data_IF_045836238659
#
_entry.id   IF_045836238659
#
_cell.length_a   1.000
_cell.length_b   1.000
_cell.length_c   1.000
_cell.angle_alpha   90.00
_cell.angle_beta   90.00
_cell.angle_gamma   90.00
#
_symmetry.space_group_name_H-M   'P 1'
#
loop_
_entity.id
_entity.type
_entity.pdbx_description
1 polymer ?
#
# COMPACT_ATOMS: atom_id res chain seq x y z
N UNK A 1 11.65 -8.57 -20.04
CA UNK A 1 12.59 -7.84 -20.94
C UNK A 1 13.71 -7.69 -19.63
N UNK A 2 14.58 -8.07 -19.61
CA UNK A 2 15.60 -7.46 -19.21
C UNK A 2 16.31 -6.25 -19.66
N UNK A 3 16.00 -4.99 -18.93
CA UNK A 3 16.15 -3.80 -18.74
C UNK A 3 17.84 -3.83 -17.59
N UNK A 4 19.41 -3.52 -18.69
CA UNK A 4 20.61 -3.12 -18.46
C UNK A 4 20.97 -2.25 -18.57
N UNK A 5 20.62 -1.18 -17.57
CA UNK A 5 21.33 0.13 -17.22
C UNK A 5 21.60 0.50 -15.80
N UNK A 6 22.70 0.42 -15.52
CA UNK A 6 22.78 -0.52 -13.97
C UNK A 6 22.66 1.34 -12.87
N UNK A 7 22.12 2.73 -13.84
CA UNK A 7 21.99 3.36 -12.90
C UNK A 7 20.56 3.89 -12.60
N UNK A 8 19.81 3.72 -13.99
CA UNK A 8 18.45 4.20 -14.28
C UNK A 8 17.43 3.41 -15.29
N UNK A 9 16.38 2.73 -14.82
CA UNK A 9 15.89 2.69 -15.92
C UNK A 9 14.04 2.97 -15.55
N UNK A 10 13.62 2.94 -16.66
CA UNK A 10 12.22 4.13 -16.73
C UNK A 10 11.57 2.97 -17.90
N UNK A 11 10.47 2.44 -17.39
CA UNK A 11 9.74 1.42 -18.23
C UNK A 11 8.12 1.92 -18.34
N UNK A 12 7.58 1.75 -19.25
CA UNK A 12 5.98 2.13 -19.95
C UNK A 12 5.57 0.61 -20.43
N UNK A 13 4.56 0.50 -19.86
CA UNK A 13 4.12 -0.75 -20.84
C UNK A 13 2.59 -0.55 -20.68
N UNK A 14 1.78 -0.82 -21.96
CA UNK A 14 0.46 -0.32 -21.81
C UNK A 14 -0.09 -1.92 -22.81
N UNK A 15 -1.14 -1.74 -22.36
CA UNK A 15 -2.17 -3.19 -23.08
C UNK A 15 -1.61 -4.96 -23.33
N UNK A 16 -0.67 -5.37 -22.31
CA UNK A 16 -0.60 -7.07 -22.40
C UNK A 16 -1.49 -7.77 -21.61
N UNK A 17 -1.82 -8.58 -21.95
CA UNK A 17 -2.61 -9.92 -21.46
C UNK A 17 -2.08 -10.06 -20.04
N UNK A 18 -0.97 -10.06 -20.05
CA UNK A 18 0.29 -10.53 -18.56
C UNK A 18 1.48 -9.85 -18.65
N UNK A 19 2.05 -9.48 -17.96
CA UNK A 19 3.13 -8.54 -17.16
C UNK A 19 3.77 -9.83 -16.07
N UNK A 20 4.96 -10.20 -16.37
CA UNK A 20 6.01 -10.42 -15.38
C UNK A 20 7.30 -9.74 -15.38
N UNK A 21 7.73 -9.20 -14.67
CA UNK A 21 8.91 -8.15 -14.37
C UNK A 21 9.87 -7.87 -13.28
N UNK A 22 10.86 -8.75 -13.15
CA UNK A 22 11.88 -8.58 -12.10
C UNK A 22 12.77 -7.47 -12.05
N UNK A 23 13.19 -6.69 -11.38
CA UNK A 23 14.10 -5.51 -11.31
C UNK A 23 14.95 -5.86 -10.23
N UNK A 24 15.90 -6.21 -10.56
CA UNK A 24 17.23 -6.08 -9.49
C UNK A 24 18.16 -5.12 -9.51
N UNK A 25 18.70 -4.24 -7.86
CA UNK A 25 20.18 -3.37 -7.86
C UNK A 25 19.81 -2.37 -8.58
N UNK A 26 18.72 -1.67 -9.22
CA UNK A 26 18.87 -0.23 -10.06
C UNK A 26 19.30 0.41 -8.88
N UNK A 27 20.25 1.79 -9.48
CA UNK A 27 19.80 2.59 -8.37
C UNK A 27 18.61 3.60 -8.16
N UNK A 28 18.12 3.77 -9.54
CA UNK A 28 16.75 4.49 -9.54
C UNK A 28 15.66 3.31 -10.74
N UNK A 29 14.47 2.87 -10.19
CA UNK A 29 13.66 2.49 -10.80
C UNK A 29 12.42 3.11 -11.17
N UNK A 30 11.53 3.28 -12.31
CA UNK A 30 10.68 3.77 -12.99
C UNK A 30 9.52 3.23 -13.75
N UNK A 31 8.19 2.25 -12.75
CA UNK A 31 8.04 1.57 -13.74
C UNK A 31 6.26 2.44 -13.88
N UNK A 32 5.40 2.33 -15.46
CA UNK A 32 4.58 3.15 -15.79
C UNK A 32 3.96 1.74 -16.02
N UNK A 33 2.44 1.32 -15.57
CA UNK A 33 1.76 -0.05 -16.10
C UNK A 33 0.34 0.42 -16.21
N UNK A 34 -0.49 0.09 -17.23
CA UNK A 34 -2.01 0.50 -17.77
C UNK A 34 -2.25 -0.49 -18.46
N UNK A 35 -4.10 -0.60 -18.00
CA UNK A 35 -5.05 -1.79 -19.03
C UNK A 35 -3.98 -3.12 -18.73
N UNK A 36 -3.55 -4.07 -18.15
CA UNK A 36 -2.70 -5.03 -18.29
C UNK A 36 -4.26 -6.33 -17.34
N UNK A 37 -4.46 -7.31 -17.95
CA UNK A 37 -5.24 -8.37 -16.84
C UNK A 37 -4.50 -9.04 -16.01
N UNK A 38 -3.20 -9.29 -16.21
CA UNK A 38 -2.28 -9.60 -14.84
C UNK A 38 -1.07 -9.05 -14.88
N UNK A 39 -0.81 -8.71 -13.59
CA UNK A 39 0.58 -7.83 -13.19
C UNK A 39 1.18 -8.92 -12.10
N UNK A 40 2.77 -9.17 -12.56
CA UNK A 40 3.48 -9.69 -11.17
C UNK A 40 4.89 -8.96 -11.01
N UNK A 41 5.00 -7.84 -10.21
CA UNK A 41 5.97 -7.47 -10.08
C UNK A 41 6.95 -7.53 -9.35
N UNK A 42 8.27 -8.28 -9.63
CA UNK A 42 9.37 -8.52 -8.07
C UNK A 42 10.35 -7.48 -8.52
N UNK A 43 10.45 -6.28 -7.32
CA UNK A 43 11.81 -5.62 -7.40
C UNK A 43 12.18 -5.32 -5.79
N UNK A 44 13.57 -6.16 -6.13
CA UNK A 44 14.41 -6.74 -4.85
C UNK A 44 15.86 -5.22 -4.79
N UNK A 45 16.15 -4.70 -3.72
CA UNK A 45 17.42 -4.04 -3.38
C UNK A 45 17.65 -2.60 -4.25
N UNK A 46 16.57 -1.47 -4.21
CA UNK A 46 16.50 -0.71 -5.33
C UNK A 46 16.65 0.82 -4.44
N UNK A 47 17.75 2.05 -4.59
CA UNK A 47 18.06 3.01 -3.70
C UNK A 47 17.02 3.37 -4.00
N UNK A 48 15.64 3.95 -5.24
CA UNK A 48 14.85 4.10 -5.11
C UNK A 48 14.17 3.64 -6.42
N UNK A 49 12.26 3.42 -5.82
CA UNK A 49 11.87 2.82 -7.00
C UNK A 49 10.36 3.70 -7.09
N UNK A 50 9.96 3.49 -8.12
CA UNK A 50 8.32 4.51 -8.16
C UNK A 50 7.46 3.61 -9.06
N UNK A 51 6.54 3.00 -8.75
CA UNK A 51 5.86 2.03 -9.71
C UNK A 51 4.21 2.67 -9.53
N UNK A 52 3.75 2.87 -10.41
CA UNK A 52 2.51 3.24 -11.39
C UNK A 52 1.76 2.41 -11.98
N UNK A 53 0.76 2.01 -11.02
CA UNK A 53 -0.04 0.79 -11.96
C UNK A 53 -1.69 1.12 -12.08
N UNK A 54 -2.06 0.82 -13.08
CA UNK A 54 -3.42 1.55 -13.06
C UNK A 54 -4.56 0.57 -14.09
N UNK A 55 -5.25 0.75 -13.47
CA UNK A 55 -6.57 -0.38 -13.93
C UNK A 55 -6.47 -2.03 -14.36
N UNK A 56 -5.54 -2.57 -13.83
CA UNK A 56 -4.86 -3.65 -13.88
C UNK A 56 -6.28 -4.77 -13.12
N UNK A 57 -6.89 -6.25 -13.79
CA UNK A 57 -7.29 -6.85 -13.63
C UNK A 57 -6.84 -7.48 -12.17
N UNK A 58 -5.47 -7.82 -12.23
CA UNK A 58 -5.37 -8.72 -10.78
C UNK A 58 -3.69 -7.79 -10.79
N UNK A 59 -3.32 -7.65 -9.69
CA UNK A 59 -1.82 -7.54 -9.60
C UNK A 59 -1.29 -7.92 -7.82
N UNK A 60 0.08 -8.50 -8.25
CA UNK A 60 1.05 -9.04 -7.20
C UNK A 60 2.02 -8.10 -7.49
N UNK A 61 2.47 -7.57 -6.05
CA UNK A 61 3.41 -6.86 -6.67
C UNK A 61 4.93 -6.87 -5.33
N UNK A 62 5.88 -7.27 -5.64
CA UNK A 62 6.92 -7.76 -4.40
C UNK A 62 7.89 -6.44 -4.33
N UNK A 63 8.13 -6.40 -3.25
CA UNK A 63 9.31 -5.23 -3.03
C UNK A 63 10.22 -5.07 -1.41
N UNK A 64 11.37 -5.94 -1.50
CA UNK A 64 12.14 -6.14 -0.55
C UNK A 64 13.13 -5.19 -0.95
N UNK A 65 13.91 -5.03 0.24
CA UNK A 65 15.39 -3.84 0.71
C UNK A 65 15.21 -2.63 -0.11
N UNK A 66 14.23 -1.62 -0.28
CA UNK A 66 14.29 -0.40 -0.85
C UNK A 66 14.54 0.66 0.20
N UNK A 67 15.52 1.53 -0.22
CA UNK A 67 15.95 2.74 0.55
C UNK A 67 14.57 3.70 0.99
N UNK A 68 14.02 4.09 -0.47
CA UNK A 68 13.31 4.49 -0.89
C UNK A 68 11.95 4.13 -1.76
N UNK A 69 10.89 3.67 -1.34
CA UNK A 69 9.61 3.29 -2.54
C UNK A 69 8.37 4.36 -2.50
N UNK A 70 7.98 4.37 -3.82
CA UNK A 70 6.41 4.83 -3.97
C UNK A 70 5.98 3.87 -4.87
N UNK A 71 4.77 3.88 -4.21
CA UNK A 71 3.66 3.24 -5.58
C UNK A 71 2.00 3.92 -5.07
N UNK A 72 2.02 3.87 -6.68
CA UNK A 72 0.23 4.21 -6.77
C UNK A 72 -0.23 3.07 -7.52
N UNK A 73 -1.33 2.44 -7.11
CA UNK A 73 -2.64 1.57 -7.75
C UNK A 73 -3.55 2.33 -7.61
N UNK A 74 -4.31 2.19 -9.08
CA UNK A 74 -5.34 2.85 -9.00
C UNK A 74 -6.75 1.77 -9.90
N UNK A 75 -7.79 1.49 -9.48
CA UNK A 75 -8.90 0.68 -10.20
C UNK A 75 -8.47 -0.84 -10.33
N UNK A 76 -8.33 -1.69 -9.44
CA UNK A 76 -7.38 -2.68 -9.69
C UNK A 76 -9.03 -3.46 -9.17
N UNK A 77 -9.58 -4.49 -9.63
CA UNK A 77 -10.36 -5.90 -9.26
C UNK A 77 -9.60 -6.03 -7.82
N UNK A 78 -8.76 -7.00 -8.26
CA UNK A 78 -7.68 -7.36 -7.02
C UNK A 78 -6.27 -6.89 -6.94
N UNK A 79 -5.61 -6.60 -5.94
CA UNK A 79 -4.26 -6.28 -5.38
C UNK A 79 -3.97 -7.12 -4.26
N UNK A 80 -2.52 -7.74 -4.36
CA UNK A 80 -1.69 -8.07 -3.41
C UNK A 80 -0.32 -7.11 -3.38
N UNK A 81 0.22 -7.13 -2.21
CA UNK A 81 0.80 -6.31 -1.99
C UNK A 81 1.89 -6.82 -0.69
N UNK A 82 3.25 -7.22 -1.12
CA UNK A 82 3.92 -7.46 0.13
C UNK A 82 5.17 -6.20 -0.04
N UNK A 83 6.14 -5.49 0.98
CA UNK A 83 6.81 -4.90 1.24
C UNK A 83 7.48 -5.19 2.40
N UNK A 84 8.56 -5.55 2.07
CA UNK A 84 9.72 -5.98 3.62
C UNK A 84 10.91 -5.28 3.14
N UNK A 85 11.35 -4.45 4.53
CA UNK A 85 12.80 -3.96 5.10
C UNK A 85 12.75 -2.29 4.10
N UNK A 86 11.42 -1.22 4.14
CA UNK A 86 12.13 -0.16 3.53
C UNK A 86 12.87 0.71 4.56
N UNK A 87 13.89 1.90 4.76
CA UNK A 87 13.36 2.58 5.38
C UNK A 87 12.44 3.37 4.77
N UNK A 88 12.16 4.18 3.87
CA UNK A 88 10.95 4.69 3.77
C UNK A 88 9.61 4.11 2.18
N UNK A 89 8.95 4.20 2.71
CA UNK A 89 7.42 3.61 2.04
C UNK A 89 6.51 4.82 1.86
N UNK A 90 5.97 5.04 0.89
CA UNK A 90 4.63 5.74 0.25
C UNK A 90 4.24 4.89 -0.61
N UNK A 91 2.81 4.52 -0.23
CA UNK A 91 1.59 4.10 -0.86
C UNK A 91 0.39 4.61 -0.98
N UNK A 92 -0.36 4.56 -1.99
CA UNK A 92 -1.56 4.99 -2.72
C UNK A 92 -2.18 4.06 -3.46
N UNK A 93 -3.19 3.43 -2.75
CA UNK A 93 -4.19 2.72 -3.47
C UNK A 93 -5.90 3.11 -3.70
N UNK A 94 -6.18 3.02 -5.06
CA UNK A 94 -7.97 3.91 -4.49
C UNK A 94 -8.53 2.71 -5.79
N UNK A 95 -9.90 2.55 -5.11
CA UNK A 95 -10.53 2.61 -6.24
C UNK A 95 -10.34 0.61 -6.08
N UNK A 96 -9.95 0.26 -5.22
CA UNK A 96 -9.99 -1.53 -5.55
C UNK A 96 -11.03 -2.24 -5.01
N UNK A 97 -11.87 -3.54 -5.89
CA UNK A 97 -13.07 -3.85 -5.60
C UNK A 97 -11.84 -4.93 -4.08
N UNK A 98 -10.86 -5.35 -3.85
CA UNK A 98 -10.19 -6.17 -2.98
C UNK A 98 -8.70 -5.97 -2.92
N UNK A 99 -8.42 -5.61 -1.36
CA UNK A 99 -6.79 -4.99 -1.62
C UNK A 99 -6.25 -5.92 -0.32
N UNK A 100 -5.07 -6.38 -0.01
CA UNK A 100 -4.18 -6.86 0.57
C UNK A 100 -3.05 -6.56 0.28
N UNK A 101 -2.50 -5.65 1.65
CA UNK A 101 -1.48 -5.07 1.76
C UNK A 101 -0.39 -5.63 3.10
N UNK A 102 0.51 -6.09 3.04
CA UNK A 102 1.70 -6.60 4.00
C UNK A 102 3.18 -5.60 4.02
N UNK A 103 3.26 -4.78 5.10
CA UNK A 103 4.66 -4.38 5.21
C UNK A 103 5.12 -4.64 6.18
N UNK A 104 6.54 -5.08 6.28
CA UNK A 104 7.03 -5.35 7.51
C UNK A 104 8.69 -4.76 7.86
N UNK A 105 8.53 -4.11 8.58
CA UNK A 105 10.46 -3.74 9.48
C UNK A 105 10.45 -2.51 8.76
N UNK A 106 9.28 -1.23 8.22
CA UNK A 106 9.38 0.09 7.71
C UNK A 106 10.19 0.41 8.62
N UNK A 107 10.78 1.68 8.80
CA UNK A 107 11.49 2.77 9.47
C UNK A 107 10.47 3.84 9.66
N UNK A 108 9.93 4.13 8.44
CA UNK A 108 8.80 5.12 7.87
C UNK A 108 8.04 4.36 6.94
N UNK A 109 6.70 4.23 7.60
CA UNK A 109 5.40 4.11 6.39
C UNK A 109 4.43 4.95 6.46
N UNK A 110 4.04 5.21 4.99
CA UNK A 110 2.81 6.71 4.78
C UNK A 110 2.17 5.54 3.99
N UNK A 111 0.75 5.17 4.28
CA UNK A 111 -0.25 4.35 3.26
C UNK A 111 -1.63 5.16 3.49
N UNK A 112 -2.06 4.91 2.27
CA UNK A 112 -3.38 5.70 2.25
C UNK A 112 -3.89 4.54 1.14
N UNK A 113 -5.26 4.53 1.65
CA UNK A 113 -6.05 3.86 1.17
C UNK A 113 -7.94 4.22 0.91
N UNK A 114 -8.10 4.33 -0.37
CA UNK A 114 -9.28 4.63 -0.32
C UNK A 114 -10.42 4.04 -1.22
N UNK A 115 -11.67 4.06 -0.87
CA UNK A 115 -12.87 3.19 -1.48
C UNK A 115 -12.57 1.47 -1.82
N UNK A 116 -11.76 0.99 -1.01
CA UNK A 116 -12.04 -0.52 -1.50
C UNK A 116 -13.66 -1.46 -0.68
N UNK A 117 -13.85 -1.96 -1.47
CA UNK A 117 -15.20 -3.03 -1.27
C UNK A 117 -14.61 -3.72 0.17
N UNK A 118 -13.28 -3.79 0.06
CA UNK A 118 -12.33 -5.08 1.00
C UNK A 118 -11.28 -4.52 1.24
N UNK A 119 -10.56 -3.90 2.47
CA UNK A 119 -9.23 -3.96 2.63
C UNK A 119 -8.99 -4.70 3.83
N UNK A 120 -7.55 -5.31 3.33
CA UNK A 120 -7.07 -6.11 4.67
C UNK A 120 -5.58 -5.51 4.62
N UNK A 121 -5.33 -4.99 5.74
CA UNK A 121 -3.34 -4.18 6.05
C UNK A 121 -3.25 -4.83 7.35
N UNK A 122 -1.78 -5.32 7.12
CA UNK A 122 -1.18 -5.64 8.25
C UNK A 122 0.31 -4.91 8.16
N UNK A 123 0.55 -4.73 9.02
CA UNK A 123 1.83 -3.81 9.17
C UNK A 123 2.89 -4.32 10.74
N UNK A 124 3.79 -4.79 10.26
CA UNK A 124 4.54 -5.40 11.50
C UNK A 124 5.91 -4.75 11.98
N UNK A 125 6.39 -4.13 13.06
CA UNK A 125 7.56 -3.99 13.55
C UNK A 125 7.87 -2.51 12.91
N UNK A 126 7.10 -1.23 12.58
CA UNK A 126 7.25 -0.37 12.16
C UNK A 126 7.85 1.02 13.17
N UNK A 127 8.55 1.58 12.77
CA UNK A 127 9.61 2.84 13.81
C UNK A 127 8.08 3.65 13.79
N UNK A 128 7.80 4.25 12.78
CA UNK A 128 7.00 5.17 12.28
C UNK A 128 6.48 4.96 11.49
N UNK A 129 4.34 4.78 11.37
CA UNK A 129 3.79 4.75 10.25
C UNK A 129 2.39 5.33 10.44
N UNK A 130 1.76 5.60 9.33
CA UNK A 130 0.66 6.86 8.97
C UNK A 130 -0.02 6.28 7.85
N UNK A 131 -1.45 6.03 8.80
CA UNK A 131 -2.34 5.32 8.01
C UNK A 131 -3.61 5.79 7.72
N UNK A 132 -4.15 5.66 6.86
CA UNK A 132 -5.29 6.66 6.61
C UNK A 132 -6.11 5.88 5.22
N UNK A 133 -7.34 5.51 5.74
CA UNK A 133 -8.25 3.98 5.15
C UNK A 133 -9.25 5.17 5.13
N UNK A 134 -10.19 5.26 3.76
CA UNK A 134 -11.27 5.86 3.48
C UNK A 134 -12.11 5.35 2.83
N UNK A 135 -13.88 5.27 3.24
CA UNK A 135 -14.94 4.31 2.58
C UNK A 135 -15.05 2.89 2.09
N UNK A 136 -14.28 2.50 2.98
CA UNK A 136 -14.38 0.76 3.23
C UNK A 136 -15.48 0.14 2.95
N UNK A 137 -16.16 -0.59 2.65
CA UNK A 137 -17.56 -1.36 3.35
C UNK A 137 -17.14 -2.21 3.77
N UNK A 138 -15.94 -3.00 4.04
CA UNK A 138 -15.28 -3.83 4.93
C UNK A 138 -13.50 -3.77 4.80
N UNK A 139 -13.43 -3.52 6.30
CA UNK A 139 -11.28 -3.22 6.50
C UNK A 139 -11.53 -3.83 7.49
N UNK A 140 -9.96 -4.27 7.73
CA UNK A 140 -9.21 -5.23 8.51
C UNK A 140 -7.72 -4.73 8.64
N UNK A 141 -7.63 -3.67 9.88
CA UNK A 141 -5.94 -3.33 10.18
C UNK A 141 -5.46 -4.06 11.17
N UNK A 142 -4.06 -4.67 11.12
CA UNK A 142 -3.41 -4.74 11.78
C UNK A 142 -2.29 -4.68 11.73
N UNK A 143 -1.73 -4.21 13.14
CA UNK A 143 -0.47 -3.46 13.47
C UNK A 143 0.27 -3.60 14.60
N UNK A 144 1.08 -4.55 14.08
CA UNK A 144 1.90 -5.25 15.50
C UNK A 144 3.21 -4.57 15.95
N UNK A 145 3.49 -4.38 17.10
CA UNK A 145 5.05 -3.90 17.59
C UNK A 145 5.54 -2.38 16.92
N UNK A 146 4.51 -1.13 16.72
CA UNK A 146 5.24 -0.25 16.82
C UNK A 146 5.36 0.97 17.40
N UNK A 147 6.66 1.68 17.22
CA UNK A 147 6.93 2.49 17.98
C UNK A 147 6.31 3.68 18.32
N UNK A 148 5.26 4.07 16.88
CA UNK A 148 4.75 4.68 16.50
C UNK A 148 3.58 4.57 15.78
N UNK A 149 2.26 4.94 15.78
CA UNK A 149 1.15 4.43 14.44
C UNK A 149 0.31 6.44 15.19
N UNK A 150 0.14 6.37 13.72
CA UNK A 150 -1.09 7.47 13.78
C UNK A 150 -2.21 6.81 12.77
N UNK A 151 -3.35 6.76 12.91
CA UNK A 151 -4.70 6.03 12.25
C UNK A 151 -5.66 7.03 12.17
N UNK A 152 -6.14 7.77 10.86
CA UNK A 152 -7.18 8.16 10.59
C UNK A 152 -8.20 7.77 9.45
N UNK A 153 -9.35 7.18 9.83
CA UNK A 153 -10.44 6.17 9.29
C UNK A 153 -11.43 7.37 8.87
N UNK A 154 -11.90 7.61 7.93
CA UNK A 154 -13.34 7.60 7.74
C UNK A 154 -13.96 6.50 7.19
N UNK A 155 -14.72 6.07 8.29
CA UNK A 155 -15.46 5.03 8.20
C UNK A 155 -17.14 4.66 8.04
N UNK A 156 -17.56 4.69 6.84
CA UNK A 156 -19.23 4.99 6.83
C UNK A 156 -20.72 3.62 7.68
N UNK A 157 -19.53 2.77 7.52
CA UNK A 157 -20.23 1.48 8.22
C UNK A 157 -19.87 0.64 8.98
N UNK A 158 -20.40 -0.37 9.73
CA UNK A 158 -19.77 -1.01 11.03
C UNK A 158 -19.08 -2.40 10.90
N UNK A 159 -18.58 -2.77 9.60
CA UNK A 159 -17.71 -3.53 9.54
C UNK A 159 -16.07 -3.45 9.34
N UNK A 160 -15.19 -2.51 10.06
CA UNK A 160 -14.01 -2.14 10.37
C UNK A 160 -13.82 -2.58 11.47
N UNK A 161 -12.82 -3.47 11.44
CA UNK A 161 -11.53 -4.12 12.46
C UNK A 161 -10.35 -3.31 12.72
N UNK A 162 -10.08 -3.34 13.74
CA UNK A 162 -8.35 -2.75 14.39
C UNK A 162 -8.44 -3.26 15.21
N UNK A 163 -7.09 -3.85 15.10
CA UNK A 163 -5.80 -4.62 15.62
C UNK A 163 -4.65 -4.14 16.09
N UNK A 164 -4.46 -3.43 17.70
CA UNK A 164 -3.06 -3.37 17.86
C UNK A 164 -2.38 -3.98 18.46
N UNK A 165 -1.63 -4.78 18.13
CA UNK A 165 -0.76 -5.64 19.23
C UNK A 165 0.57 -4.59 19.42
N UNK A 166 0.70 -3.91 20.94
CA UNK A 166 2.40 -3.53 21.09
C UNK A 166 2.23 -3.75 22.79
N UNK A 167 3.88 -4.31 23.13
CA UNK A 167 4.21 -4.77 24.45
C UNK A 167 4.37 -3.09 24.95
N UNK A 168 4.79 -2.06 24.27
CA UNK A 168 5.04 -0.97 24.55
C UNK A 168 4.16 0.01 24.70
N UNK A 169 3.83 0.89 25.26
CA UNK A 169 2.90 2.13 25.96
C UNK A 169 2.35 3.07 24.30
N UNK A 170 1.18 3.07 23.80
CA UNK A 170 1.13 3.83 22.90
C UNK A 170 0.61 5.13 23.29
N UNK A 171 1.32 5.75 23.20
CA UNK A 171 1.27 7.63 23.04
C UNK A 171 0.12 8.07 21.92
N UNK A 172 -1.06 7.45 22.51
CA UNK A 172 -2.81 7.67 22.07
C UNK A 172 -3.09 9.57 22.06
N UNK A 173 -2.39 9.96 21.12
CA UNK A 173 -3.35 11.85 20.57
C UNK A 173 -4.28 11.44 19.73
N UNK A 174 -5.89 11.25 20.17
CA UNK A 174 -6.42 11.15 19.20
C UNK A 174 -7.41 12.39 19.36
N UNK A 175 -8.00 13.23 18.71
CA UNK A 175 -9.45 13.43 18.49
C UNK A 175 -10.45 12.38 18.23
N UNK A 176 -10.95 11.52 18.75
CA UNK A 176 -12.12 10.27 17.41
C UNK A 176 -13.28 11.64 17.63
N UNK A 177 -13.02 11.95 16.61
CA UNK A 177 -14.28 12.69 16.46
C UNK A 177 -15.37 12.34 15.24
N UNK A 178 -15.87 11.08 16.11
CA UNK A 178 -17.15 10.35 15.11
C UNK A 178 -18.44 11.68 15.36
N UNK A 179 -18.23 12.18 14.15
CA UNK A 179 -19.25 13.46 13.93
C UNK A 179 -20.59 12.67 13.19
N UNK A 180 -21.43 12.18 14.05
CA UNK A 180 -23.00 11.70 13.87
C UNK A 180 -23.67 12.86 13.22
N UNK A 181 -23.48 13.14 12.34
CA UNK A 181 -25.10 13.71 11.61
C UNK A 181 -26.12 12.76 11.14
N UNK A 182 -27.00 13.12 12.60
CA UNK A 182 -28.29 12.34 12.48
C UNK A 182 -28.66 12.88 11.33
N UNK A 183 -29.02 13.01 9.99
CA UNK A 183 -29.97 13.27 8.92
C UNK A 183 -31.28 13.02 9.37
N UNK A 184 -31.66 14.58 9.63
CA UNK A 184 -33.23 14.35 10.15
C UNK A 184 -34.44 14.32 9.15
N UNK A 185 -34.72 13.37 8.69
CA UNK A 185 -35.78 13.27 8.41
C UNK A 185 -36.90 13.71 8.81
N UNK A 186 -37.36 14.76 7.70
CA UNK A 186 -38.71 15.34 7.78
C UNK A 186 -39.71 14.93 6.59
#
# INVERSE_FOLDING_TARGET
MHVSDPERSTMHVSDPERITLLVSDPERSTLQVSDPERITLLVSDPERSTLLVSDPERSTLQVSDPERSTMHVSDPERITMHVSDPERITMHVSDPERSTMHVSDPERSTMHVSDPERSTLQVSDPERSTLHVSDPERSTLLVSDPERITLTSHLTLPLASVSLHSPSRPSLRQPIRSRLTRGRAR
#
